data_IF_327175158006
#
_entry.id   IF_327175158006
#
_cell.length_a   1.000
_cell.length_b   1.000
_cell.length_c   1.000
_cell.angle_alpha   90.00
_cell.angle_beta   90.00
_cell.angle_gamma   90.00
#
_symmetry.space_group_name_H-M   'P 1'
#
loop_
_entity.id
_entity.type
_entity.pdbx_description
1 polymer ?
#
# COMPACT_ATOMS: atom_id res chain seq x y z
N UNK A 1 0.89 6.02 12.71
CA UNK A 1 0.89 7.27 11.72
C UNK A 1 -0.65 7.72 11.71
N UNK A 2 -1.91 6.54 12.44
CA UNK A 2 -3.28 7.40 12.56
C UNK A 2 -3.26 8.44 13.73
N UNK A 3 -2.87 8.23 14.78
CA UNK A 3 -2.70 9.24 15.50
C UNK A 3 -2.47 10.85 14.95
N UNK A 4 -1.46 10.93 14.55
CA UNK A 4 -0.86 12.45 13.83
C UNK A 4 -1.70 12.79 13.10
N UNK A 5 -2.33 11.67 12.34
CA UNK A 5 -2.97 11.87 11.06
C UNK A 5 -4.66 12.75 11.81
N UNK A 6 -5.34 12.25 12.60
CA UNK A 6 -7.00 12.26 13.33
C UNK A 6 -6.34 13.88 14.10
N UNK A 7 -5.06 14.12 14.59
CA UNK A 7 -5.12 15.70 15.63
C UNK A 7 -4.96 16.60 13.98
N UNK A 8 -5.06 16.07 13.24
CA UNK A 8 -5.17 16.84 12.26
C UNK A 8 -6.13 16.94 10.86
N UNK A 9 -7.18 16.76 12.15
CA UNK A 9 -8.86 16.27 11.93
C UNK A 9 -8.95 15.47 10.03
N UNK A 10 -8.02 14.79 9.87
CA UNK A 10 -8.43 13.37 8.60
C UNK A 10 -8.92 12.58 9.09
N UNK A 11 -10.06 12.51 7.55
CA UNK A 11 -10.68 11.82 7.35
C UNK A 11 -10.17 10.28 7.53
N UNK A 12 -10.46 9.02 8.22
CA UNK A 12 -9.82 7.85 7.92
C UNK A 12 -10.44 6.41 7.95
N UNK A 13 -10.72 5.84 6.64
CA UNK A 13 -11.45 4.60 6.52
C UNK A 13 -10.40 3.68 6.27
N UNK A 14 -10.60 2.66 7.01
CA UNK A 14 -9.60 1.33 6.58
C UNK A 14 -10.28 0.43 5.74
N UNK A 15 -9.60 0.03 4.57
CA UNK A 15 -10.36 -1.59 3.82
C UNK A 15 -9.48 -2.36 4.76
N UNK A 16 -10.32 -3.53 4.86
CA UNK A 16 -9.87 -4.77 5.45
C UNK A 16 -10.67 -5.86 5.50
N UNK A 17 -10.45 -6.87 5.36
CA UNK A 17 -11.29 -8.93 5.65
C UNK A 17 -11.49 -8.48 7.13
N UNK A 18 -10.33 -8.23 7.90
CA UNK A 18 -10.41 -8.10 9.39
C UNK A 18 -10.00 -6.87 9.87
N UNK A 19 -10.91 -6.31 11.39
CA UNK A 19 -10.40 -5.17 12.04
C UNK A 19 -9.11 -5.40 13.10
N UNK A 20 -7.98 -4.56 12.86
CA UNK A 20 -6.76 -4.88 13.50
C UNK A 20 -7.19 -4.46 14.78
N UNK A 21 -6.66 -5.08 15.60
CA UNK A 21 -6.35 -4.60 17.32
C UNK A 21 -6.01 -3.53 17.74
N UNK A 22 -6.70 -2.67 18.43
CA UNK A 22 -6.08 -1.12 18.95
C UNK A 22 -6.17 0.10 17.71
N UNK A 23 -7.07 -0.11 16.94
CA UNK A 23 -7.81 0.91 16.40
C UNK A 23 -8.27 2.02 16.83
N UNK A 24 -8.59 3.09 16.54
CA UNK A 24 -8.89 4.30 17.27
C UNK A 24 -10.18 4.59 17.11
N UNK A 25 -11.55 4.56 17.56
CA UNK A 25 -12.84 4.64 17.50
C UNK A 25 -13.30 5.48 16.47
N UNK A 26 -12.43 6.35 15.92
CA UNK A 26 -12.65 7.27 14.97
C UNK A 26 -12.53 6.78 13.54
N UNK A 27 -11.97 5.99 13.25
CA UNK A 27 -11.68 5.25 11.88
C UNK A 27 -12.61 4.37 11.95
N UNK A 28 -13.39 4.43 10.61
CA UNK A 28 -14.46 3.54 10.02
C UNK A 28 -13.43 2.16 9.50
N UNK A 29 -14.59 1.31 8.98
CA UNK A 29 -13.89 -0.13 8.68
C UNK A 29 -14.40 -0.83 7.79
N UNK A 30 -14.40 -0.79 6.85
CA UNK A 30 -14.97 -1.54 5.47
C UNK A 30 -14.42 -2.57 5.06
N UNK A 31 -15.50 -3.10 4.36
CA UNK A 31 -14.64 -4.63 3.70
C UNK A 31 -14.19 -3.81 2.43
N UNK A 32 -12.98 -4.99 1.82
CA UNK A 32 -12.00 -4.65 0.47
C UNK A 32 -13.15 -4.17 -0.82
N UNK A 33 -14.30 -4.69 -0.47
CA UNK A 33 -15.24 -4.62 -1.56
C UNK A 33 -15.60 -3.33 -1.46
N UNK A 34 -15.40 -2.57 -0.97
CA UNK A 34 -15.82 -1.45 -0.51
C UNK A 34 -14.68 -0.20 -1.62
N UNK A 35 -13.68 -0.27 -1.87
CA UNK A 35 -13.09 0.00 -2.44
C UNK A 35 -13.08 1.36 -3.87
N UNK A 36 -13.83 0.57 -4.53
CA UNK A 36 -14.12 1.60 -5.85
C UNK A 36 -15.66 2.43 -5.35
N UNK A 37 -15.62 2.49 -4.37
CA UNK A 37 -16.80 3.77 -3.66
C UNK A 37 -16.00 4.51 -2.55
N UNK A 38 -14.90 4.17 -2.34
CA UNK A 38 -14.32 5.01 -1.45
C UNK A 38 -12.88 5.54 -2.15
N UNK A 39 -12.24 4.79 -3.18
CA UNK A 39 -11.03 5.26 -3.54
C UNK A 39 -11.45 7.01 -3.94
N UNK A 40 -12.14 7.47 -4.47
CA UNK A 40 -12.79 8.72 -5.25
C UNK A 40 -12.52 9.61 -3.94
N UNK A 41 -12.67 9.22 -2.74
CA UNK A 41 -12.88 10.24 -1.98
C UNK A 41 -11.36 10.70 -0.97
N UNK A 42 -10.59 9.79 -1.40
CA UNK A 42 -9.51 9.75 -0.73
C UNK A 42 -8.09 10.99 -1.30
N UNK A 43 -7.72 11.92 -0.68
CA UNK A 43 -6.79 12.65 -0.83
C UNK A 43 -5.58 11.74 -1.12
N UNK A 44 -5.09 10.83 -0.64
CA UNK A 44 -4.34 9.91 -0.74
C UNK A 44 -4.26 7.85 -0.04
N UNK A 45 -3.98 7.11 -0.61
CA UNK A 45 -3.67 6.02 -0.20
C UNK A 45 -2.92 5.32 -0.09
N UNK A 46 -2.86 4.57 1.07
CA UNK A 46 -1.59 3.61 1.72
C UNK A 46 -2.28 2.38 1.81
N UNK A 47 -1.44 1.11 0.93
CA UNK A 47 -1.83 0.10 0.74
C UNK A 47 -0.76 -1.02 1.44
N UNK A 48 -1.44 -2.06 2.38
CA UNK A 48 -0.16 -3.03 2.70
C UNK A 48 -1.07 -4.34 1.36
N UNK A 49 -0.32 -4.91 0.55
CA UNK A 49 -0.41 -5.81 0.02
C UNK A 49 0.82 -7.05 -0.32
N UNK A 50 0.45 -8.23 -0.51
CA UNK A 50 1.90 -9.39 -1.01
C UNK A 50 2.13 -8.92 -2.33
N UNK A 51 3.21 -9.07 -2.49
CA UNK A 51 4.05 -8.85 -4.24
C UNK A 51 3.37 -9.39 -5.35
N UNK A 52 2.68 -10.65 -4.55
CA UNK A 52 2.03 -11.64 -5.92
C UNK A 52 0.46 -10.44 -6.59
N UNK A 53 0.10 -9.81 -5.50
CA UNK A 53 -0.92 -9.03 -5.74
C UNK A 53 -0.88 -7.62 -6.46
N UNK A 54 0.35 -7.34 -6.79
CA UNK A 54 0.54 -6.02 -7.54
C UNK A 54 0.04 -5.56 -8.77
N UNK A 55 -0.41 -7.11 -10.01
CA UNK A 55 -0.94 -7.02 -10.46
C UNK A 55 -2.33 -6.73 -10.71
N UNK A 56 -3.14 -6.84 -9.52
CA UNK A 56 -4.39 -6.83 -9.38
C UNK A 56 -4.31 -5.25 -8.80
N UNK A 57 -3.26 -5.30 -7.67
CA UNK A 57 -3.41 -3.22 -7.83
C UNK A 57 -3.40 -2.64 -8.84
N UNK A 58 -3.05 -2.66 -9.81
CA UNK A 58 -2.03 -2.23 -10.76
C UNK A 58 -3.88 -1.85 -11.64
N UNK A 59 -4.60 -2.74 -12.38
CA UNK A 59 -5.41 -2.86 -12.61
C UNK A 59 -6.84 -2.53 -11.59
N UNK A 60 -6.94 -2.17 -10.67
CA UNK A 60 -7.57 -1.51 -9.84
C UNK A 60 -7.49 -0.05 -9.38
N UNK A 61 -6.19 0.05 -9.86
CA UNK A 61 -6.20 1.55 -9.30
C UNK A 61 -5.26 2.52 -10.16
N UNK A 62 -5.33 2.22 -10.93
CA UNK A 62 -4.75 2.51 -12.50
C UNK A 62 -4.98 4.30 -12.56
N UNK A 63 -6.36 4.29 -12.50
CA UNK A 63 -7.20 5.70 -12.33
C UNK A 63 -7.41 6.02 -11.19
N UNK A 64 -6.80 5.84 -10.47
CA UNK A 64 -6.61 6.79 -8.93
C UNK A 64 -6.20 8.48 -9.09
N UNK A 65 -7.08 9.07 -8.91
CA UNK A 65 -6.41 10.52 -9.20
C UNK A 65 -5.58 10.60 -8.04
N UNK A 66 -5.36 10.20 -6.93
CA UNK A 66 -4.66 10.49 -5.55
C UNK A 66 -3.70 9.45 -5.71
N UNK A 67 -2.22 10.66 -4.96
CA UNK A 67 -0.99 9.42 -4.56
C UNK A 67 -1.41 8.42 -3.82
N UNK A 68 -0.56 7.27 -4.05
CA UNK A 68 -0.69 6.31 -3.59
C UNK A 68 0.66 5.84 -3.20
N UNK A 69 0.62 5.44 -2.06
CA UNK A 69 1.69 4.41 -1.51
C UNK A 69 1.50 2.76 -0.90
N UNK A 70 2.36 2.06 -1.43
CA UNK A 70 2.38 0.65 -1.50
C UNK A 70 3.91 0.06 -0.44
N UNK A 71 3.35 -0.56 0.74
CA UNK A 71 4.03 -1.34 1.19
C UNK A 71 4.10 -2.99 0.44
N UNK A 72 5.27 -3.08 0.09
CA UNK A 72 5.51 -4.33 -0.65
C UNK A 72 5.84 -5.45 0.31
N UNK A 73 5.05 -6.97 0.85
CA UNK A 73 5.17 -8.21 1.55
C UNK A 73 5.76 -8.55 0.41
N UNK A 74 7.36 -9.08 0.73
CA UNK A 74 7.99 -10.13 0.16
C UNK A 74 9.14 -10.95 0.99
N UNK A 75 9.41 -12.14 0.73
CA UNK A 75 10.93 -12.33 1.71
C UNK A 75 11.82 -11.94 1.02
N UNK A 76 12.50 -11.79 2.67
CA UNK A 76 14.12 -10.96 2.69
C UNK A 76 15.24 -12.05 3.20
N UNK A 77 15.10 -13.05 2.52
CA UNK A 77 16.11 -14.25 2.69
C UNK A 77 17.33 -13.70 3.15
N UNK A 78 17.86 -12.38 2.41
CA UNK A 78 19.33 -11.66 2.40
C UNK A 78 19.10 -10.78 3.78
N UNK A 79 18.15 -10.94 4.67
CA UNK A 79 18.15 -9.51 5.28
C UNK A 79 18.14 -8.39 5.32
N UNK A 80 18.34 -7.87 3.65
CA UNK A 80 18.40 -6.64 3.39
C UNK A 80 19.75 -6.48 2.62
N UNK A 81 20.64 -7.14 2.87
CA UNK A 81 22.11 -7.01 1.72
C UNK A 81 21.95 -6.82 0.13
N UNK A 82 20.74 -7.32 -0.62
CA UNK A 82 20.26 -6.83 -2.14
C UNK A 82 20.93 -7.50 -2.59
N UNK A 83 22.00 -8.38 -2.65
CA UNK A 83 22.71 -9.63 -3.26
C UNK A 83 21.60 -10.67 -4.15
N UNK A 84 21.12 -11.22 -3.12
CA UNK A 84 20.08 -12.36 -3.85
C UNK A 84 18.77 -11.75 -4.40
N UNK A 85 18.30 -10.88 -4.63
CA UNK A 85 17.41 -10.33 -6.01
C UNK A 85 16.02 -11.11 -5.30
N UNK A 86 15.82 -11.65 -4.27
CA UNK A 86 14.36 -12.31 -4.20
C UNK A 86 13.15 -11.24 -4.15
N UNK A 87 13.63 -10.37 -3.41
CA UNK A 87 12.83 -9.34 -3.31
C UNK A 87 12.54 -8.44 -4.57
N UNK A 88 12.80 -8.37 -5.42
CA UNK A 88 12.90 -7.66 -6.80
C UNK A 88 11.34 -7.50 -7.10
N UNK A 89 10.45 -6.41 -7.86
CA UNK A 89 9.77 -5.82 -7.94
C UNK A 89 10.18 -5.35 -9.53
N UNK A 90 9.52 -6.07 -10.39
CA UNK A 90 9.37 -5.30 -11.75
C UNK A 90 8.79 -3.98 -11.76
N UNK A 91 9.29 -3.28 -12.52
CA UNK A 91 8.72 -1.73 -12.79
C UNK A 91 8.67 -1.42 -14.25
N UNK A 92 7.79 -0.29 -14.21
CA UNK A 92 8.35 -0.07 -15.79
C UNK A 92 9.39 0.36 -16.55
N UNK A 93 10.66 0.85 -15.39
CA UNK A 93 11.77 1.44 -15.88
C UNK A 93 12.86 0.18 -15.40
N UNK A 94 12.96 -0.88 -14.91
CA UNK A 94 13.74 -1.94 -14.63
C UNK A 94 12.87 -2.64 -13.33
N UNK A 95 14.06 -2.86 -12.60
CA UNK A 95 13.82 -3.87 -11.50
C UNK A 95 14.26 -3.26 -10.36
N UNK A 96 13.42 -3.26 -8.91
CA UNK A 96 13.81 -2.05 -7.93
C UNK A 96 13.64 -3.06 -6.93
N UNK A 97 14.76 -3.34 -5.63
CA UNK A 97 14.64 -4.39 -4.79
C UNK A 97 13.62 -4.07 -3.08
N UNK A 98 13.05 -4.78 -2.90
CA UNK A 98 12.09 -3.96 -1.70
C UNK A 98 13.13 -3.49 -0.33
N UNK A 99 13.99 -4.76 -0.13
CA UNK A 99 14.81 -4.41 0.98
C UNK A 99 15.66 -3.28 0.95
N UNK A 100 16.12 -2.52 -0.49
CA UNK A 100 17.02 -1.41 -0.53
C UNK A 100 16.31 -0.12 -1.47
N UNK A 101 15.38 -0.42 -2.50
CA UNK A 101 14.46 0.87 -2.76
C UNK A 101 13.18 1.45 -2.52
N UNK A 102 12.77 -0.01 -1.35
CA UNK A 102 11.25 -0.07 -0.80
C UNK A 102 11.70 -0.05 0.99
N UNK A 103 10.68 -0.81 1.41
CA UNK A 103 9.75 -1.83 0.80
C UNK A 103 8.36 -1.12 0.87
N UNK A 104 8.32 0.40 0.58
CA UNK A 104 7.15 1.02 0.73
C UNK A 104 7.55 1.85 -0.79
N UNK A 105 6.65 1.49 -1.42
CA UNK A 105 7.08 2.67 -3.11
C UNK A 105 5.76 3.12 -3.26
N UNK A 106 5.90 4.34 -3.79
CA UNK A 106 5.31 5.21 -4.88
C UNK A 106 4.32 4.46 -6.11
N UNK A 107 3.19 3.97 -5.86
CA UNK A 107 2.77 2.92 -6.86
C UNK A 107 2.54 3.47 -8.12
N UNK A 108 2.71 4.63 -8.48
CA UNK A 108 2.88 4.99 -9.73
C UNK A 108 4.27 4.80 -10.48
N UNK A 109 5.88 4.71 -9.58
CA UNK A 109 6.89 4.51 -9.66
C UNK A 109 7.12 3.24 -10.26
N UNK A 110 6.34 2.05 -9.49
CA UNK A 110 6.32 0.50 -9.96
C UNK A 110 5.30 0.19 -10.79
N UNK A 111 4.55 0.99 -11.19
CA UNK A 111 3.66 0.61 -11.97
C UNK A 111 3.61 0.72 -13.66
#
# INVERSE_FOLDING_TARGET
MLEPSLNQKAEITLLAESTPVGLPPAIEVLPLTALAETAPWADYMAIDAPRAALPNVQSLLASSGCPIDILVETPLPCGGIAECGVCAITCRNGVMLACKDGPVFNLKAIL
#
